data_IF_635366346321
#
_entry.id   IF_635366346321
#
_cell.length_a   1.000
_cell.length_b   1.000
_cell.length_c   1.000
_cell.angle_alpha   90.00
_cell.angle_beta   90.00
_cell.angle_gamma   90.00
#
_symmetry.space_group_name_H-M   'P 1'
#
loop_
_entity.id
_entity.type
_entity.pdbx_description
1 polymer ?
#
# COMPACT_ATOMS: atom_id res chain seq x y z
N UNK A 1 13.54 16.07 -3.05
CA UNK A 1 12.37 14.99 -3.38
C UNK A 1 11.87 14.51 -1.44
N UNK A 2 10.45 15.01 -1.76
CA UNK A 2 9.84 14.93 -0.59
C UNK A 2 9.75 13.51 -0.30
N UNK A 3 10.04 12.50 1.00
CA UNK A 3 9.92 11.16 1.47
C UNK A 3 9.65 11.21 3.00
N UNK A 4 8.54 10.39 3.61
CA UNK A 4 8.85 10.28 4.78
C UNK A 4 8.47 8.32 4.81
N UNK A 5 9.36 7.71 6.00
CA UNK A 5 9.40 6.72 6.47
C UNK A 5 8.80 6.27 7.79
N UNK A 6 7.95 5.61 7.57
CA UNK A 6 7.16 5.09 8.63
C UNK A 6 7.41 3.64 9.25
N UNK A 7 8.12 3.51 10.32
CA UNK A 7 8.30 1.56 10.72
C UNK A 7 6.87 1.51 11.65
N UNK A 8 6.93 0.18 11.11
CA UNK A 8 5.22 -0.48 11.94
C UNK A 8 6.06 -1.96 12.56
N UNK A 9 5.44 -1.50 14.06
CA UNK A 9 6.02 -2.90 14.71
C UNK A 9 4.41 -3.56 15.31
N UNK A 10 4.37 -4.37 14.78
CA UNK A 10 3.00 -5.24 14.98
C UNK A 10 3.61 -6.25 16.27
N UNK A 11 2.66 -6.36 17.59
CA UNK A 11 2.77 -7.74 18.02
C UNK A 11 1.78 -8.98 17.74
N UNK A 12 1.99 -10.30 17.07
CA UNK A 12 0.93 -11.10 16.65
C UNK A 12 -0.20 -11.52 18.34
N UNK A 13 -1.39 -11.33 17.55
CA UNK A 13 -2.11 -12.23 18.83
C UNK A 13 -2.47 -13.43 18.74
N UNK A 14 -2.11 -13.69 17.79
CA UNK A 14 -2.47 -15.64 17.94
C UNK A 14 -1.24 -16.29 16.73
N UNK A 15 -0.77 -17.29 16.42
CA UNK A 15 0.16 -17.97 15.61
C UNK A 15 -0.31 -17.63 14.30
N UNK A 16 0.94 -17.29 13.98
CA UNK A 16 0.38 -17.33 11.93
C UNK A 16 1.66 -18.01 10.96
N UNK A 17 1.00 -18.44 10.02
CA UNK A 17 2.06 -18.46 8.75
C UNK A 17 2.01 -17.57 8.05
N UNK A 18 2.86 -16.68 7.19
CA UNK A 18 3.00 -15.73 6.35
C UNK A 18 4.44 -16.41 5.31
N UNK A 19 3.75 -15.85 3.95
CA UNK A 19 4.45 -16.37 3.30
C UNK A 19 5.58 -15.90 3.47
N UNK A 20 7.14 -16.79 2.85
CA UNK A 20 8.58 -16.67 2.54
C UNK A 20 8.92 -15.05 2.09
N UNK A 21 8.23 -14.52 1.25
CA UNK A 21 8.21 -13.40 0.75
C UNK A 21 6.84 -11.92 1.26
N UNK A 22 7.25 -11.61 2.18
CA UNK A 22 6.13 -10.89 2.83
C UNK A 22 5.56 -9.64 2.38
N UNK A 23 6.41 -9.06 1.15
CA UNK A 23 6.26 -7.63 0.49
C UNK A 23 4.92 -7.82 -0.25
N UNK A 24 4.54 -9.28 -0.82
CA UNK A 24 3.41 -9.55 -1.68
C UNK A 24 2.04 -9.11 -0.29
N UNK A 25 1.84 -9.87 0.72
CA UNK A 25 1.14 -9.91 1.93
C UNK A 25 0.93 -8.61 2.62
N UNK A 26 2.08 -7.65 2.66
CA UNK A 26 1.81 -6.24 3.31
C UNK A 26 1.76 -5.26 1.89
N UNK A 27 1.68 -5.05 1.27
CA UNK A 27 1.20 -4.49 -0.06
C UNK A 27 -0.27 -4.46 -0.30
N UNK A 28 -0.49 -6.16 0.40
CA UNK A 28 -2.26 -6.07 -0.32
C UNK A 28 -3.01 -5.71 1.11
N UNK A 29 -2.81 -6.43 1.93
CA UNK A 29 -3.23 -5.30 3.58
C UNK A 29 -3.18 -4.31 3.50
N UNK A 30 -1.53 -3.52 2.88
CA UNK A 30 -2.45 -2.13 3.45
C UNK A 30 -3.24 -1.48 2.48
N UNK A 31 -3.45 -1.87 1.04
CA UNK A 31 -4.31 -1.44 0.08
C UNK A 31 -5.64 -1.71 0.46
N UNK A 32 -5.75 -2.95 1.34
CA UNK A 32 -7.30 -3.53 1.67
C UNK A 32 -7.89 -2.37 3.00
N UNK A 33 -6.50 -2.42 3.91
CA UNK A 33 -6.93 -1.38 4.98
C UNK A 33 -6.91 0.12 4.79
N UNK A 34 -6.14 0.67 3.50
CA UNK A 34 -6.34 2.67 3.40
C UNK A 34 -7.92 2.12 2.43
N UNK A 35 -8.46 1.64 1.31
CA UNK A 35 -9.54 1.14 1.09
C UNK A 35 -10.81 1.35 2.50
N UNK A 36 -10.17 0.55 2.79
CA UNK A 36 -11.74 0.62 4.20
C UNK A 36 -11.42 1.78 4.95
N UNK A 37 -10.35 2.86 5.44
CA UNK A 37 -10.61 3.72 6.36
C UNK A 37 -10.97 5.04 5.06
N UNK A 38 -10.61 5.13 3.78
CA UNK A 38 -10.44 6.60 2.97
C UNK A 38 -11.77 6.39 2.12
N UNK A 39 -12.08 5.06 1.38
CA UNK A 39 -13.11 5.12 0.52
C UNK A 39 -14.46 5.14 1.04
N UNK A 40 -15.30 6.08 0.68
CA UNK A 40 -16.89 6.32 0.52
C UNK A 40 -17.53 5.23 -0.07
N UNK A 41 -17.25 5.30 -1.10
CA UNK A 41 -18.11 4.01 -2.56
C UNK A 41 -17.53 2.83 -1.89
N UNK A 42 -17.54 2.09 -1.23
CA UNK A 42 -16.22 0.61 -1.53
C UNK A 42 -16.68 -0.48 -2.04
N UNK A 43 -18.18 -0.18 -3.11
CA UNK A 43 -18.64 -1.22 -3.57
C UNK A 43 -18.67 -1.31 -5.09
N UNK A 44 -18.04 0.10 -5.41
CA UNK A 44 -18.10 0.61 -6.75
C UNK A 44 -16.57 0.39 -7.12
N UNK A 45 -16.31 0.16 -8.46
CA UNK A 45 -14.80 0.00 -9.18
C UNK A 45 -14.50 1.40 -9.31
N UNK A 46 -13.25 2.21 -9.08
CA UNK A 46 -12.37 2.88 -8.99
C UNK A 46 -12.41 3.86 -10.69
N UNK A 47 -12.45 2.80 -11.51
CA UNK A 47 -12.41 3.46 -13.27
C UNK A 47 -13.48 4.38 -13.36
N UNK A 48 -14.95 3.61 -12.34
CA UNK A 48 -16.10 4.39 -12.91
C UNK A 48 -16.48 5.62 -11.64
N UNK A 49 -15.48 5.56 -10.56
CA UNK A 49 -16.00 6.30 -9.51
C UNK A 49 -15.58 7.88 -9.49
N UNK A 50 -16.55 8.76 -9.69
CA UNK A 50 -16.99 10.24 -9.25
C UNK A 50 -16.02 11.24 -8.72
N UNK A 51 -15.23 10.27 -7.98
CA UNK A 51 -14.15 11.19 -6.69
C UNK A 51 -12.33 10.11 -7.35
N UNK A 52 -12.39 9.50 -8.08
CA UNK A 52 -11.07 8.96 -8.51
C UNK A 52 -10.05 10.45 -8.33
N UNK A 53 -10.02 11.29 -9.25
CA UNK A 53 -9.16 12.34 -9.89
C UNK A 53 -8.46 12.97 -8.52
N UNK A 54 -9.46 12.95 -7.66
CA UNK A 54 -9.01 13.44 -5.81
C UNK A 54 -8.70 12.46 -4.62
N UNK A 55 -9.64 11.06 -5.49
CA UNK A 55 -9.49 10.07 -4.31
C UNK A 55 -8.12 9.46 -3.92
N UNK A 56 -7.53 9.83 -2.51
CA UNK A 56 -6.89 9.42 -2.22
C UNK A 56 -6.21 7.69 -2.27
N UNK A 57 -6.91 7.03 -2.01
CA UNK A 57 -6.99 5.52 -2.41
C UNK A 57 -6.42 5.23 -3.92
N UNK A 58 -7.50 6.12 -4.81
CA UNK A 58 -6.92 5.92 -6.35
C UNK A 58 -5.42 6.76 -6.52
N UNK A 59 -5.31 7.84 -5.77
CA UNK A 59 -3.50 8.28 -6.09
C UNK A 59 -3.01 6.93 -5.72
N UNK A 60 -3.00 6.81 -4.65
CA UNK A 60 -2.18 5.44 -4.18
C UNK A 60 -1.92 4.08 -4.96
N UNK A 61 -2.72 3.74 -4.55
CA UNK A 61 -2.66 2.29 -5.15
C UNK A 61 -3.69 2.05 -6.80
N UNK A 62 -4.65 3.00 -7.31
CA UNK A 62 -5.08 2.62 -8.83
C UNK A 62 -4.73 3.61 -9.79
N UNK A 63 -3.16 4.14 -9.49
CA UNK A 63 -3.03 5.06 -10.17
C UNK A 63 -3.04 5.08 -11.28
N UNK A 64 -3.66 4.08 -12.55
CA UNK A 64 -3.81 3.97 -13.45
C UNK A 64 -5.21 4.72 -13.80
N UNK A 65 -6.05 4.93 -13.36
CA UNK A 65 -7.38 5.01 -12.87
C UNK A 65 -7.41 6.55 -12.47
N UNK A 66 -6.69 7.44 -11.88
CA UNK A 66 -5.82 8.61 -11.29
C UNK A 66 -4.93 9.32 -11.57
N UNK A 67 -4.17 8.97 -12.58
CA UNK A 67 -3.10 9.61 -12.93
C UNK A 67 -3.15 9.31 -14.49
N UNK A 68 -3.69 10.83 -15.46
CA UNK A 68 -3.61 10.70 -16.86
C UNK A 68 -1.66 10.67 -17.43
N UNK A 69 -0.91 9.56 -17.86
CA UNK A 69 0.30 9.89 -18.64
C UNK A 69 0.25 10.66 -19.60
N UNK A 70 1.45 11.35 -19.82
CA UNK A 70 1.68 11.90 -20.72
C UNK A 70 1.40 11.34 -22.89
N UNK A 71 1.04 12.07 -23.34
CA UNK A 71 1.55 10.97 -25.07
C UNK A 71 2.96 10.80 -25.16
N UNK A 72 3.25 9.40 -25.39
CA UNK A 72 4.46 9.16 -25.75
C UNK A 72 5.60 8.24 -24.56
N UNK A 73 5.16 8.46 -23.60
CA UNK A 73 5.41 7.96 -22.06
C UNK A 73 5.58 6.33 -22.65
N UNK A 74 6.88 5.91 -21.56
CA UNK A 74 7.10 4.74 -22.08
C UNK A 74 7.05 3.74 -21.05
N UNK A 75 6.15 4.06 -19.81
CA UNK A 75 5.76 3.07 -18.60
C UNK A 75 4.44 2.87 -18.78
N UNK A 76 3.97 1.84 -19.08
CA UNK A 76 3.01 1.06 -18.85
C UNK A 76 2.00 1.73 -17.70
N UNK A 77 2.16 1.99 -16.31
CA UNK A 77 1.39 2.40 -15.67
C UNK A 77 2.25 3.51 -14.72
N UNK A 78 1.70 4.59 -13.99
CA UNK A 78 2.43 5.29 -13.27
C UNK A 78 2.22 4.73 -12.15
N UNK A 79 4.27 4.88 -11.19
CA UNK A 79 4.00 4.46 -10.41
C UNK A 79 3.61 4.91 -9.19
N UNK A 80 3.51 3.56 -8.21
CA UNK A 80 2.60 3.60 -6.64
C UNK A 80 3.35 4.59 -5.94
N UNK A 81 3.02 5.76 -5.19
CA UNK A 81 3.79 7.01 -4.70
C UNK A 81 4.34 6.25 -2.92
N UNK A 82 4.18 4.87 -3.51
CA UNK A 82 4.59 4.19 -1.95
C UNK A 82 5.84 3.08 -2.33
N UNK A 83 6.52 2.63 -1.18
CA UNK A 83 7.54 1.27 -0.81
C UNK A 83 7.27 0.88 0.25
N UNK A 84 6.95 -0.39 0.39
CA UNK A 84 6.37 -1.35 1.59
C UNK A 84 8.23 -2.13 1.38
N UNK A 85 8.78 -2.22 2.68
CA UNK A 85 10.37 -2.72 2.98
C UNK A 85 9.95 -3.83 4.12
N UNK A 86 9.29 -5.26 3.58
CA UNK A 86 8.93 -6.42 4.51
C UNK A 86 10.08 -6.34 5.46
N UNK A 87 10.25 -7.36 6.50
CA UNK A 87 11.47 -7.94 7.17
C UNK A 87 12.39 -8.61 6.01
N UNK A 88 13.72 -8.75 6.27
CA UNK A 88 14.73 -8.89 5.52
C UNK A 88 14.49 -10.94 6.24
N UNK A 89 13.75 -10.81 7.02
CA UNK A 89 13.25 -12.66 7.16
C UNK A 89 12.68 -13.59 6.36
N UNK A 90 13.01 -14.97 6.59
CA UNK A 90 12.26 -15.56 5.28
C UNK A 90 11.40 -16.30 6.83
N UNK A 91 11.36 -16.61 7.88
CA UNK A 91 10.63 -17.28 9.03
C UNK A 91 9.18 -17.30 7.92
N UNK A 92 8.57 -18.06 8.02
CA UNK A 92 6.94 -17.75 7.64
C UNK A 92 6.52 -18.54 8.97
N UNK A 93 6.61 -19.40 9.78
CA UNK A 93 5.82 -19.61 11.44
C UNK A 93 6.00 -18.42 12.41
N UNK A 94 4.99 -17.94 12.89
CA UNK A 94 5.43 -16.85 13.90
C UNK A 94 4.17 -17.19 15.45
N UNK A 95 4.81 -17.75 16.43
CA UNK A 95 4.21 -17.66 17.58
C UNK A 95 3.73 -16.57 17.96
N UNK A 96 2.15 -16.81 18.86
CA UNK A 96 1.56 -15.34 19.26
C UNK A 96 2.69 -14.97 20.61
N UNK A 97 2.18 -13.69 20.18
CA UNK A 97 3.46 -12.38 20.82
C UNK A 97 4.10 -12.19 20.52
N UNK A 98 4.89 -12.79 18.95
CA UNK A 98 5.51 -12.38 18.62
C UNK A 98 5.75 -10.88 17.92
N UNK A 99 7.03 -10.41 17.59
CA UNK A 99 7.32 -8.91 17.07
C UNK A 99 7.01 -8.88 15.37
N UNK A 100 6.38 -8.59 14.72
CA UNK A 100 6.93 -8.36 13.37
C UNK A 100 6.44 -7.04 12.78
N UNK A 101 7.58 -6.74 12.22
CA UNK A 101 7.79 -4.93 11.73
C UNK A 101 8.09 -4.73 9.98
N UNK A 102 7.81 -3.56 9.51
CA UNK A 102 7.71 -3.76 8.22
C UNK A 102 8.00 -1.90 8.33
N UNK A 103 8.32 -1.47 7.27
CA UNK A 103 8.29 0.23 7.04
C UNK A 103 7.64 0.62 5.81
N UNK A 104 6.61 1.01 5.69
CA UNK A 104 6.19 2.08 4.83
C UNK A 104 6.76 3.55 4.38
N UNK A 105 7.14 3.88 3.15
CA UNK A 105 7.75 4.53 2.65
C UNK A 105 6.58 5.65 1.48
N UNK A 106 6.31 6.51 2.19
CA UNK A 106 5.42 7.44 1.35
C UNK A 106 6.84 8.16 0.74
N UNK A 107 6.22 8.97 -0.81
CA UNK A 107 6.77 9.63 -1.87
C UNK A 107 6.52 10.58 -2.11
N UNK A 108 6.59 11.96 -2.15
CA UNK A 108 6.40 12.80 -2.62
C UNK A 108 4.72 13.51 -1.91
N UNK A 109 3.79 14.05 -3.35
CA UNK A 109 2.30 13.88 -2.82
C UNK A 109 1.67 13.04 -1.71
N UNK A 110 2.03 12.06 -1.62
CA UNK A 110 1.73 11.22 -0.75
C UNK A 110 1.99 11.10 0.59
N UNK A 111 2.82 12.08 0.83
CA UNK A 111 3.72 12.45 2.64
C UNK A 111 2.50 13.63 2.90
N UNK A 112 1.76 14.05 2.13
CA UNK A 112 0.53 15.37 2.44
C UNK A 112 -0.26 14.96 3.04
N UNK A 113 -1.08 13.55 3.14
CA UNK A 113 -2.10 13.01 3.50
C UNK A 113 -1.68 12.43 5.14
#
# INVERSE_FOLDING_TARGET
MRYGRYQFTSRLESEAILPYYKGSTFRGVFGIALKKVVCALRRQECYECLLKEKCVYAFVFETSDSINLPKGSRIASPPHPFVIEPPLEKKEEYNKDEELSFNLVLIGKATEY
#
